data_IF_657435472812
#
_entry.id   IF_657435472812
#
_cell.length_a   1.000
_cell.length_b   1.000
_cell.length_c   1.000
_cell.angle_alpha   90.00
_cell.angle_beta   90.00
_cell.angle_gamma   90.00
#
_symmetry.space_group_name_H-M   'P 1'
#
loop_
_entity.id
_entity.type
_entity.pdbx_description
1 polymer ?
#
# COMPACT_ATOMS: atom_id res chain seq x y z
N UNK A 1 5.88 3.77 -20.48
CA UNK A 1 6.48 5.11 -19.05
C UNK A 1 7.51 5.39 -19.88
N UNK A 2 8.35 5.30 -20.51
CA UNK A 2 9.41 5.36 -21.13
C UNK A 2 9.41 6.06 -22.48
N UNK A 3 8.26 6.52 -22.89
CA UNK A 3 7.88 7.30 -23.94
C UNK A 3 7.74 8.96 -23.47
N UNK A 4 6.86 8.94 -22.09
CA UNK A 4 6.58 10.31 -21.35
C UNK A 4 7.59 10.78 -20.72
N UNK A 5 8.85 10.04 -20.43
CA UNK A 5 9.65 10.30 -20.00
C UNK A 5 10.44 10.99 -21.17
N UNK A 6 10.94 10.69 -22.24
CA UNK A 6 11.33 10.90 -23.04
C UNK A 6 10.77 12.38 -23.47
N UNK A 7 9.83 12.47 -23.29
CA UNK A 7 9.19 13.40 -23.89
C UNK A 7 9.41 14.46 -22.65
N UNK A 8 9.82 14.95 -21.28
CA UNK A 8 9.86 15.48 -20.18
C UNK A 8 8.36 15.94 -19.63
N UNK A 9 7.72 14.74 -19.61
CA UNK A 9 6.19 15.10 -19.15
C UNK A 9 6.10 14.89 -17.94
N UNK A 10 7.22 13.84 -17.30
CA UNK A 10 7.44 13.41 -16.17
C UNK A 10 8.77 13.05 -15.88
N UNK A 11 9.05 13.00 -14.55
CA UNK A 11 11.02 12.59 -14.49
C UNK A 11 11.01 11.38 -14.26
N UNK A 12 10.15 10.63 -13.95
CA UNK A 12 10.30 9.36 -13.53
C UNK A 12 9.13 8.60 -13.65
N UNK A 13 8.52 7.32 -13.20
CA UNK A 13 7.35 6.54 -13.10
C UNK A 13 7.76 5.26 -12.06
N UNK A 14 6.56 4.95 -11.77
CA UNK A 14 6.87 3.75 -10.56
C UNK A 14 5.06 3.11 -10.55
N UNK A 15 5.36 2.27 -9.75
CA UNK A 15 4.23 1.46 -9.89
C UNK A 15 2.45 1.83 -8.50
N UNK A 16 1.79 0.90 -8.21
CA UNK A 16 0.72 1.15 -7.39
C UNK A 16 0.16 0.00 -6.91
N UNK A 17 0.40 -0.96 -5.76
CA UNK A 17 -0.35 -2.01 -5.53
C UNK A 17 0.00 -3.41 -6.19
N UNK A 18 1.37 -3.59 -7.00
CA UNK A 18 1.57 -4.40 -7.61
C UNK A 18 2.23 -5.31 -7.39
N UNK A 19 2.60 -6.97 -7.51
CA UNK A 19 3.45 -7.73 -6.97
C UNK A 19 4.67 -7.68 -7.18
N UNK A 20 5.35 -8.37 -6.10
CA UNK A 20 6.66 -8.64 -6.57
C UNK A 20 7.33 -8.82 -8.24
N UNK A 21 6.53 -9.89 -8.45
CA UNK A 21 7.12 -10.86 -9.86
C UNK A 21 6.52 -9.54 -10.87
N UNK A 22 5.82 -8.72 -11.03
CA UNK A 22 5.13 -7.86 -11.69
C UNK A 22 6.25 -6.83 -12.17
N UNK A 23 6.52 -6.35 -11.04
CA UNK A 23 7.84 -5.39 -10.62
C UNK A 23 9.03 -5.57 -11.53
N UNK A 24 9.45 -7.15 -10.80
CA UNK A 24 10.28 -7.46 -11.88
C UNK A 24 10.15 -8.00 -12.97
N UNK A 25 9.60 -8.04 -13.61
CA UNK A 25 9.14 -8.07 -14.54
C UNK A 25 8.91 -7.20 -15.65
N UNK A 26 8.34 -5.89 -15.58
CA UNK A 26 8.85 -4.40 -15.40
C UNK A 26 10.21 -3.79 -16.05
N UNK A 27 11.10 -4.58 -14.54
CA UNK A 27 12.00 -4.09 -14.46
C UNK A 27 13.48 -4.88 -15.66
N UNK A 28 12.89 -6.08 -15.37
CA UNK A 28 13.58 -7.09 -16.53
C UNK A 28 13.66 -6.58 -18.08
N UNK A 29 11.93 -6.13 -18.30
CA UNK A 29 11.86 -5.68 -19.94
C UNK A 29 12.39 -4.57 -20.09
N UNK A 30 12.08 -3.54 -18.82
CA UNK A 30 13.09 -2.47 -19.37
C UNK A 30 14.81 -2.29 -19.84
N UNK A 31 15.38 -3.19 -18.88
CA UNK A 31 16.88 -3.73 -18.84
C UNK A 31 16.93 -4.27 -20.53
N UNK A 32 16.14 -4.85 -21.12
CA UNK A 32 16.50 -5.93 -22.09
C UNK A 32 16.19 -5.09 -23.68
N UNK A 33 15.04 -4.06 -23.32
CA UNK A 33 15.14 -2.68 -24.21
C UNK A 33 15.46 -1.89 -23.72
N UNK A 34 16.65 -1.33 -23.14
CA UNK A 34 16.97 -0.51 -22.79
C UNK A 34 15.91 1.02 -22.40
N UNK A 35 15.23 0.56 -21.81
CA UNK A 35 13.87 1.60 -21.33
C UNK A 35 14.36 2.11 -19.63
N UNK A 36 13.44 3.04 -19.26
CA UNK A 36 13.67 3.51 -17.93
C UNK A 36 12.96 2.54 -17.26
N UNK A 37 13.33 1.79 -16.23
CA UNK A 37 13.17 1.03 -15.01
C UNK A 37 11.77 1.86 -14.02
N UNK A 38 10.92 1.39 -13.65
CA UNK A 38 9.75 2.07 -12.88
C UNK A 38 10.93 2.35 -11.54
N UNK A 39 10.64 3.18 -10.65
CA UNK A 39 11.72 3.16 -9.39
C UNK A 39 11.21 3.70 -7.76
N UNK A 40 9.91 3.64 -8.27
CA UNK A 40 9.24 2.95 -6.57
C UNK A 40 7.92 2.36 -6.83
N UNK A 41 7.38 1.72 -5.34
CA UNK A 41 6.41 1.19 -5.89
C UNK A 41 5.41 2.00 -4.40
N UNK A 42 4.11 2.46 -4.82
CA UNK A 42 3.12 2.91 -3.39
C UNK A 42 2.31 1.66 -3.39
N UNK A 43 3.22 0.88 -2.28
CA UNK A 43 2.02 -0.11 -1.84
C UNK A 43 1.62 0.63 -0.46
N UNK A 44 -0.06 -0.45 -0.07
CA UNK A 44 -0.73 0.00 1.49
C UNK A 44 0.49 -0.48 2.69
N UNK A 45 0.79 -0.01 3.34
CA UNK A 45 1.78 0.08 4.59
C UNK A 45 0.89 0.26 6.28
N UNK A 46 1.02 -0.69 6.86
CA UNK A 46 0.36 0.25 8.40
C UNK A 46 0.39 -1.38 9.40
N UNK A 47 0.17 -1.10 10.26
CA UNK A 47 0.42 -2.37 11.26
C UNK A 47 -0.44 -3.78 11.10
N UNK A 48 -1.49 -3.12 10.65
CA UNK A 48 -2.71 -4.45 9.46
C UNK A 48 -2.44 -4.94 8.72
N UNK A 49 -1.53 -4.41 8.09
CA UNK A 49 -0.83 -4.52 6.43
C UNK A 49 0.61 -4.50 5.93
N UNK A 50 1.06 -5.42 6.71
CA UNK A 50 2.80 -5.86 6.05
C UNK A 50 3.58 -6.73 5.97
N UNK A 51 2.33 -7.68 4.91
CA UNK A 51 2.87 -8.67 3.90
C UNK A 51 3.33 -8.42 2.79
N UNK A 52 3.10 -7.81 1.91
CA UNK A 52 3.87 -7.00 0.63
C UNK A 52 5.01 -6.32 0.93
N UNK A 53 5.11 -4.86 2.18
CA UNK A 53 6.36 -4.20 2.12
C UNK A 53 7.14 -4.94 2.65
N UNK A 54 6.90 -6.28 3.99
CA UNK A 54 8.08 -6.33 4.85
C UNK A 54 8.55 -8.10 4.15
N UNK A 55 7.69 -8.54 3.41
CA UNK A 55 8.10 -10.13 2.68
C UNK A 55 7.69 -9.83 1.62
N UNK A 56 7.08 -9.62 0.85
CA UNK A 56 6.94 -9.95 -0.97
C UNK A 56 8.40 -9.03 -1.29
N UNK A 57 8.22 -7.80 -1.05
CA UNK A 57 9.40 -6.86 -1.67
C UNK A 57 10.56 -7.28 -1.12
N UNK A 58 11.22 -8.26 -0.68
CA UNK A 58 12.58 -7.99 0.22
C UNK A 58 13.69 -8.26 -1.19
N UNK A 59 13.13 -8.85 -1.74
CA UNK A 59 14.09 -9.31 -3.36
C UNK A 59 14.29 -7.83 -3.70
N UNK A 60 12.81 -6.87 -3.90
CA UNK A 60 13.02 -5.36 -4.39
C UNK A 60 14.42 -4.68 -4.26
N UNK A 61 14.10 -4.73 -2.95
CA UNK A 61 15.02 -4.01 -2.00
C UNK A 61 16.88 -4.28 -2.50
N UNK A 62 16.82 -5.86 -2.05
CA UNK A 62 18.60 -6.20 -2.34
C UNK A 62 18.73 -6.37 -3.79
N UNK A 63 17.54 -6.52 -4.80
CA UNK A 63 18.41 -6.65 -6.03
C UNK A 63 18.23 -5.44 -7.07
N UNK A 64 17.33 -4.76 -6.49
CA UNK A 64 16.59 -3.36 -7.93
C UNK A 64 17.45 -2.28 -7.19
N UNK A 65 17.18 -2.46 -5.43
CA UNK A 65 17.48 -1.20 -5.07
C UNK A 65 16.04 0.31 -5.05
N UNK A 66 15.05 -1.24 -4.62
CA UNK A 66 13.52 -0.10 -5.23
C UNK A 66 13.18 0.80 -3.77
N UNK A 67 12.58 1.77 -3.95
CA UNK A 67 12.03 2.60 -3.13
C UNK A 67 10.54 2.47 -3.04
N UNK A 68 10.24 3.02 -1.48
CA UNK A 68 8.57 2.96 -1.55
C UNK A 68 7.67 4.61 -1.24
N UNK A 69 6.55 4.52 -1.44
CA UNK A 69 6.23 5.89 -1.19
C UNK A 69 4.11 4.73 -0.64
N UNK A 70 5.11 4.76 0.64
CA UNK A 70 3.39 3.59 1.08
C UNK A 70 2.25 4.38 1.40
N UNK A 71 0.93 3.96 1.46
CA UNK A 71 -0.31 4.84 1.34
C UNK A 71 -1.08 4.43 2.73
N UNK A 72 -2.07 5.00 2.98
CA UNK A 72 -2.79 4.55 4.04
C UNK A 72 -1.83 4.21 5.76
N UNK A 73 -0.92 4.65 6.17
CA UNK A 73 -0.64 4.59 7.62
C UNK A 73 -1.54 4.59 8.69
N UNK A 74 -2.42 5.03 8.91
CA UNK A 74 -3.48 5.22 9.79
C UNK A 74 -4.64 3.91 8.98
N UNK A 75 -4.51 3.37 8.21
CA UNK A 75 -5.88 2.14 7.89
C UNK A 75 -7.10 3.19 7.72
N UNK A 76 -7.04 4.10 6.81
CA UNK A 76 -7.85 5.30 6.32
C UNK A 76 -8.55 5.68 7.42
N UNK A 77 -7.67 6.00 9.09
CA UNK A 77 -8.10 6.57 10.13
C UNK A 77 -8.62 5.64 11.20
N UNK A 78 -8.45 4.23 10.83
CA UNK A 78 -9.05 3.02 11.57
C UNK A 78 -7.94 3.16 13.17
N UNK A 79 -6.73 3.66 12.72
CA UNK A 79 -6.18 2.91 13.77
C UNK A 79 -5.31 4.33 14.74
N UNK A 80 -6.07 5.57 14.33
CA UNK A 80 -6.27 6.57 15.68
C UNK A 80 -7.95 6.08 16.53
N UNK A 81 -8.04 5.01 16.55
CA UNK A 81 -9.49 4.89 17.75
C UNK A 81 -10.35 5.22 17.76
N UNK A 82 -10.70 6.41 16.69
CA UNK A 82 -12.06 7.42 16.35
C UNK A 82 -13.30 6.39 16.25
N UNK A 83 -13.26 5.08 15.82
CA UNK A 83 -14.24 4.16 15.46
C UNK A 83 -14.48 3.66 16.20
N UNK A 84 -13.77 3.45 18.07
CA UNK A 84 -13.83 2.59 18.37
C UNK A 84 -15.40 2.81 19.26
N UNK A 85 -16.51 3.57 19.50
CA UNK A 85 -17.29 3.75 19.80
C UNK A 85 -18.62 4.02 18.60
N UNK A 86 -18.44 3.37 17.11
CA UNK A 86 -19.58 3.82 16.08
C UNK A 86 -18.30 4.54 14.91
N UNK A 87 -19.11 5.05 14.04
CA UNK A 87 -18.42 6.23 13.00
C UNK A 87 -19.00 7.36 13.21
N UNK A 88 -18.25 8.27 13.40
CA UNK A 88 -17.77 10.24 13.09
C UNK A 88 -18.94 10.31 12.61
N UNK A 89 -19.82 11.31 12.20
CA UNK A 89 -19.95 12.15 11.17
C UNK A 89 -18.84 12.98 10.63
N UNK A 90 -18.91 13.30 9.61
CA UNK A 90 -17.92 13.94 8.39
C UNK A 90 -16.40 12.75 8.67
N UNK A 91 -16.43 11.75 9.50
CA UNK A 91 -15.49 11.06 9.06
C UNK A 91 -15.33 9.90 7.75
N UNK A 92 -13.78 9.61 7.42
CA UNK A 92 -13.61 9.07 6.64
C UNK A 92 -15.25 7.49 6.34
N UNK A 93 -15.51 6.76 7.22
CA UNK A 93 -15.92 6.14 7.12
C UNK A 93 -17.56 6.63 6.75
N UNK A 94 -17.59 7.81 7.47
CA UNK A 94 -19.18 8.12 6.89
C UNK A 94 -18.96 8.46 5.66
N UNK A 95 -18.67 8.54 5.13
CA UNK A 95 -18.81 8.69 2.71
C UNK A 95 -19.28 7.54 2.40
N UNK A 96 -19.88 7.68 1.62
CA UNK A 96 -20.67 6.65 1.04
C UNK A 96 -20.11 5.50 0.08
N UNK A 97 -18.95 6.25 -0.20
CA UNK A 97 -17.89 5.80 -1.57
C UNK A 97 -17.14 5.22 -1.07
N UNK A 98 -16.52 4.81 0.27
CA UNK A 98 -15.62 4.48 1.46
C UNK A 98 -16.38 3.48 2.00
N UNK A 99 -17.42 3.32 2.43
CA UNK A 99 -18.38 2.35 3.16
C UNK A 99 -17.99 1.12 2.16
N UNK A 100 -18.14 0.95 0.86
CA UNK A 100 -18.16 -0.27 -0.11
C UNK A 100 -16.76 -0.40 -0.61
N UNK A 101 -15.62 -0.22 -0.02
CA UNK A 101 -14.41 -0.06 -0.22
C UNK A 101 -13.68 -0.92 0.81
N UNK A 102 -14.27 -0.14 2.22
CA UNK A 102 -13.85 -0.68 3.39
C UNK A 102 -14.67 -2.05 3.58
N UNK A 103 -15.95 -2.51 3.45
CA UNK A 103 -16.30 -3.48 3.55
C UNK A 103 -15.60 -4.72 2.57
N UNK A 104 -15.17 -4.20 1.55
CA UNK A 104 -15.06 -5.48 0.21
C UNK A 104 -13.27 -5.72 1.09
N UNK A 105 -12.33 -4.50 1.04
CA UNK A 105 -11.03 -4.99 1.74
C UNK A 105 -10.72 -5.17 3.13
N UNK A 106 -11.30 -4.55 4.12
CA UNK A 106 -11.54 -5.25 5.48
C UNK A 106 -12.56 -6.44 5.83
N UNK A 107 -12.69 -7.09 4.63
CA UNK A 107 -13.21 -8.80 4.85
C UNK A 107 -12.42 -9.67 5.95
N UNK A 108 -11.88 -9.04 7.15
CA UNK A 108 -11.62 -9.38 8.57
C UNK A 108 -12.54 -8.77 8.89
N UNK A 109 -13.67 -9.53 9.07
CA UNK A 109 -14.78 -9.11 10.65
C UNK A 109 -13.68 -8.44 11.35
N UNK A 110 -14.05 -7.17 11.77
CA UNK A 110 -12.71 -7.10 13.10
C UNK A 110 -13.15 -7.59 14.36
N UNK A 111 -12.36 -8.80 14.21
CA UNK A 111 -13.54 -9.46 15.60
C UNK A 111 -13.02 -8.52 16.57
N UNK A 112 -13.77 -8.29 17.66
CA UNK A 112 -13.66 -7.35 18.97
C UNK A 112 -12.44 -7.84 19.49
N UNK A 113 -11.92 -9.28 19.16
CA UNK A 113 -10.48 -9.97 19.45
C UNK A 113 -9.30 -9.19 18.99
N UNK A 114 -9.81 -8.83 17.97
CA UNK A 114 -8.26 -7.85 16.97
C UNK A 114 -8.32 -6.48 17.92
N UNK A 115 -8.69 -5.90 18.45
CA UNK A 115 -8.44 -4.56 19.31
C UNK A 115 -9.00 -5.05 20.87
N UNK A 116 -9.17 -6.08 21.42
CA UNK A 116 -8.62 -6.34 21.94
C UNK A 116 -7.52 -7.07 22.37
N UNK A 117 -6.50 -7.83 21.45
CA UNK A 117 -5.43 -8.15 21.19
C UNK A 117 -4.34 -6.85 20.91
N UNK A 118 -4.95 -6.28 20.66
CA UNK A 118 -4.11 -4.98 20.33
C UNK A 118 -4.00 -4.07 21.41
N UNK A 119 -5.17 -4.42 22.91
CA UNK A 119 -5.10 -4.04 24.22
C UNK A 119 -4.32 -5.08 25.15
N UNK A 120 -4.24 -5.86 25.16
CA UNK A 120 -3.25 -6.55 25.84
C UNK A 120 -1.89 -7.14 25.83
N UNK A 121 -1.35 -6.62 24.30
CA UNK A 121 0.39 -6.56 23.91
C UNK A 121 1.04 -5.42 24.61
N UNK A 122 0.27 -4.59 25.37
CA UNK A 122 1.11 -3.37 25.92
C UNK A 122 0.39 -3.47 27.45
N UNK A 123 -0.13 -4.13 27.99
CA UNK A 123 0.29 -4.88 29.67
C UNK A 123 0.93 -5.43 29.94
#
# INVERSE_FOLDING_TARGET
MDYVIKRDWAFYWGTSEWSAHDIIEACEIADRLGLIRPAFDQPQYHILERSRVEFDYNVLYEKYGYGLTTWSPLAFGILTGKYSNGIPEGSRLSMSSIDEIANVRLSIPVPEARLVAMREQWL
#
